data_IF_974730605178
#
_entry.id   IF_974730605178
#
_cell.length_a   1.000
_cell.length_b   1.000
_cell.length_c   1.000
_cell.angle_alpha   90.00
_cell.angle_beta   90.00
_cell.angle_gamma   90.00
#
_symmetry.space_group_name_H-M   'P 1'
#
loop_
_entity.id
_entity.type
_entity.pdbx_description
1 polymer ?
#
# COMPACT_ATOMS: atom_id res chain seq x y z
N UNK A 1 -30.79 -81.32 -39.01
CA UNK A 1 -31.38 -80.57 -37.78
C UNK A 1 -29.98 -80.60 -36.99
N UNK A 2 -29.57 -78.89 -36.85
CA UNK A 2 -28.08 -79.15 -36.41
C UNK A 2 -28.56 -77.88 -35.55
N UNK A 3 -28.35 -77.90 -34.33
CA UNK A 3 -28.66 -77.13 -32.66
C UNK A 3 -27.64 -76.32 -32.96
N UNK A 4 -27.34 -74.93 -32.84
CA UNK A 4 -26.15 -74.51 -32.55
C UNK A 4 -26.27 -73.60 -30.99
N UNK A 5 -25.08 -74.03 -30.22
CA UNK A 5 -25.00 -73.51 -28.97
C UNK A 5 -24.75 -72.09 -28.49
N UNK A 6 -25.18 -70.70 -28.80
CA UNK A 6 -24.81 -69.86 -28.19
C UNK A 6 -24.09 -69.66 -26.71
N UNK A 7 -22.50 -69.82 -26.47
CA UNK A 7 -21.92 -69.27 -25.35
C UNK A 7 -22.06 -67.74 -25.05
N UNK A 8 -22.83 -67.73 -23.82
CA UNK A 8 -22.66 -66.31 -23.50
C UNK A 8 -21.71 -66.18 -22.91
N UNK A 9 -21.11 -65.34 -23.18
CA UNK A 9 -19.48 -64.73 -22.22
C UNK A 9 -19.96 -63.38 -21.48
N UNK A 10 -19.83 -63.91 -20.02
CA UNK A 10 -20.15 -62.42 -18.96
C UNK A 10 -18.91 -61.81 -18.95
N UNK A 11 -18.37 -60.67 -19.64
CA UNK A 11 -17.95 -59.62 -19.18
C UNK A 11 -18.09 -59.26 -18.02
N UNK A 12 -17.44 -59.53 -17.05
CA UNK A 12 -17.31 -58.88 -15.44
C UNK A 12 -16.19 -57.54 -15.32
N UNK A 13 -16.99 -56.40 -15.30
CA UNK A 13 -16.75 -55.07 -15.11
C UNK A 13 -16.38 -54.84 -13.91
N UNK A 14 -14.88 -55.19 -13.84
CA UNK A 14 -14.36 -54.48 -12.71
C UNK A 14 -14.20 -53.34 -12.44
N UNK A 15 -14.95 -52.68 -11.33
CA UNK A 15 -15.34 -51.47 -11.11
C UNK A 15 -13.99 -51.26 -10.19
N UNK A 16 -13.07 -49.97 -10.91
CA UNK A 16 -11.95 -49.85 -9.66
C UNK A 16 -12.79 -48.37 -9.54
N UNK A 17 -13.06 -48.70 -8.14
CA UNK A 17 -13.37 -47.56 -7.13
C UNK A 17 -11.72 -46.63 -6.69
N UNK A 18 -12.50 -45.17 -6.73
CA UNK A 18 -10.69 -44.18 -6.98
C UNK A 18 -10.66 -44.69 -5.03
N UNK A 19 -9.31 -45.34 -4.56
CA UNK A 19 -8.87 -45.32 -3.23
C UNK A 19 -8.70 -44.05 -2.67
N UNK A 20 -9.57 -43.19 -1.85
CA UNK A 20 -9.74 -42.04 -1.39
C UNK A 20 -8.03 -41.62 -1.04
N UNK A 21 -7.44 -40.56 -2.17
CA UNK A 21 -6.29 -40.08 -1.67
C UNK A 21 -6.06 -39.46 0.17
N UNK A 22 -5.15 -40.29 0.70
CA UNK A 22 -5.06 -40.24 2.31
C UNK A 22 -5.15 -38.76 2.48
N UNK A 23 -6.23 -37.56 3.04
CA UNK A 23 -6.03 -36.61 3.63
C UNK A 23 -5.34 -36.07 3.32
N UNK A 24 -4.75 -34.67 2.96
CA UNK A 24 -3.85 -33.63 3.30
C UNK A 24 -3.56 -33.85 4.41
N UNK A 25 -2.76 -33.85 5.59
CA UNK A 25 -3.06 -33.54 7.09
C UNK A 25 -3.19 -31.57 6.91
N UNK A 26 -4.72 -31.23 7.41
CA UNK A 26 -5.56 -29.43 7.52
C UNK A 26 -3.95 -29.20 8.27
N UNK A 27 -3.48 -28.25 7.73
CA UNK A 27 -2.37 -27.54 8.76
C UNK A 27 -3.29 -26.81 9.69
N UNK A 28 -3.64 -27.06 10.65
CA UNK A 28 -4.35 -26.09 11.67
C UNK A 28 -3.88 -24.84 11.81
N UNK A 29 -2.64 -24.22 11.70
CA UNK A 29 -2.42 -22.98 11.39
C UNK A 29 -2.99 -22.20 10.42
N UNK A 30 -3.47 -22.88 9.35
CA UNK A 30 -3.96 -22.31 8.12
C UNK A 30 -5.35 -21.96 8.30
N UNK A 31 -5.95 -23.12 9.41
CA UNK A 31 -7.61 -22.70 9.49
C UNK A 31 -8.04 -21.66 9.56
N UNK A 32 -9.07 -21.13 9.39
CA UNK A 32 -9.99 -19.65 9.83
C UNK A 32 -9.67 -18.49 8.65
N UNK A 33 -8.24 -18.82 7.98
CA UNK A 33 -7.72 -17.84 6.87
C UNK A 33 -8.11 -18.45 5.41
N UNK A 34 -8.40 -17.50 4.98
CA UNK A 34 -9.45 -17.76 3.37
C UNK A 34 -8.95 -16.60 2.59
N UNK A 35 -9.15 -17.22 0.88
CA UNK A 35 -8.88 -16.02 0.33
C UNK A 35 -9.74 -16.62 -1.26
N UNK A 36 -10.21 -15.47 -1.63
CA UNK A 36 -10.85 -14.92 -3.02
C UNK A 36 -10.78 -14.10 -3.94
N UNK A 37 -10.49 -14.05 -5.17
CA UNK A 37 -10.47 -12.91 -6.04
C UNK A 37 -11.29 -12.23 -6.73
N UNK A 38 -11.96 -10.59 -7.02
CA UNK A 38 -12.31 -9.99 -7.54
C UNK A 38 -12.06 -8.63 -8.31
N UNK A 39 -12.67 -8.62 -9.16
CA UNK A 39 -11.42 -7.44 -10.37
C UNK A 39 -10.38 -7.04 -9.97
N UNK A 40 -9.19 -8.04 -10.23
CA UNK A 40 -7.99 -8.05 -9.67
C UNK A 40 -7.82 -8.02 -8.35
N UNK A 41 -8.42 -7.87 -7.96
CA UNK A 41 -8.18 -7.58 -5.97
C UNK A 41 -7.86 -9.19 -5.71
N UNK A 42 -7.21 -9.59 -4.78
CA UNK A 42 -7.06 -10.76 -3.87
C UNK A 42 -7.41 -10.34 -2.47
N UNK A 43 -8.72 -10.90 -2.00
CA UNK A 43 -8.89 -10.30 -0.78
C UNK A 43 -8.42 -11.54 -0.10
N UNK A 44 -8.34 -11.55 1.27
CA UNK A 44 -7.86 -11.79 2.39
C UNK A 44 -8.45 -12.03 3.45
N UNK A 45 -8.75 -13.12 4.45
CA UNK A 45 -9.08 -13.14 5.11
C UNK A 45 -8.48 -13.66 6.34
N UNK A 46 -7.48 -13.05 7.41
CA UNK A 46 -6.83 -13.72 8.60
C UNK A 46 -6.81 -13.27 10.03
N UNK A 47 -6.92 -14.32 11.12
CA UNK A 47 -7.24 -14.69 12.57
C UNK A 47 -6.89 -15.27 13.54
N UNK A 48 -6.36 -14.48 14.55
CA UNK A 48 -5.72 -15.13 15.37
C UNK A 48 -4.53 -14.70 16.42
N UNK A 49 -4.01 -15.15 16.73
CA UNK A 49 -2.29 -14.62 17.53
C UNK A 49 -1.29 -14.33 15.99
N UNK A 50 -0.46 -13.62 16.77
CA UNK A 50 0.27 -12.79 15.84
C UNK A 50 0.76 -13.92 14.67
N UNK A 51 1.65 -15.19 15.46
CA UNK A 51 2.26 -16.24 14.73
C UNK A 51 1.43 -16.60 13.84
N UNK A 52 -0.03 -17.08 14.05
CA UNK A 52 -0.68 -17.01 13.12
C UNK A 52 -1.29 -16.87 12.05
N UNK A 53 -1.79 -15.36 12.29
CA UNK A 53 -1.63 -14.10 11.27
C UNK A 53 -1.02 -14.44 10.31
N UNK A 54 0.74 -14.27 10.68
CA UNK A 54 1.81 -15.04 9.39
C UNK A 54 1.91 -15.72 8.75
N UNK A 55 1.23 -17.00 9.20
CA UNK A 55 1.38 -18.33 8.93
C UNK A 55 0.03 -18.48 8.06
N UNK A 56 -0.69 -17.84 8.13
CA UNK A 56 -1.88 -17.26 7.50
C UNK A 56 -2.18 -16.48 5.84
N UNK A 57 -1.22 -15.65 6.20
CA UNK A 57 -0.59 -14.61 5.65
C UNK A 57 0.42 -15.19 4.04
N UNK A 58 0.95 -15.59 4.73
CA UNK A 58 1.89 -16.14 3.54
C UNK A 58 1.55 -17.68 2.93
N UNK A 59 1.21 -18.68 3.76
CA UNK A 59 0.68 -20.38 3.51
C UNK A 59 -0.61 -19.56 1.98
N UNK A 60 -1.30 -18.31 2.05
CA UNK A 60 -2.55 -17.70 1.81
C UNK A 60 -1.79 -17.32 0.10
N UNK A 61 -1.14 -16.48 -0.10
CA UNK A 61 -0.25 -15.84 -0.75
C UNK A 61 1.38 -16.07 -1.17
N UNK A 62 1.32 -17.17 -1.00
CA UNK A 62 2.95 -17.70 -1.21
C UNK A 62 3.86 -17.62 -2.72
N UNK A 63 2.50 -17.40 -3.36
CA UNK A 63 3.17 -17.10 -5.33
C UNK A 63 3.14 -15.30 -5.33
N UNK A 64 2.16 -15.17 -4.53
CA UNK A 64 2.26 -13.52 -4.76
C UNK A 64 3.51 -12.82 -3.98
N UNK A 65 3.99 -13.37 -3.10
CA UNK A 65 5.45 -13.05 -2.12
C UNK A 65 6.65 -13.75 -2.78
N UNK A 66 6.54 -14.58 -3.51
CA UNK A 66 7.38 -15.00 -4.31
C UNK A 66 7.85 -14.14 -5.30
N UNK A 67 6.85 -14.22 -6.13
CA UNK A 67 6.78 -12.97 -7.46
C UNK A 67 7.16 -11.63 -6.91
N UNK A 68 7.23 -11.37 -5.52
CA UNK A 68 7.28 -9.64 -5.33
C UNK A 68 8.85 -9.59 -4.73
N UNK A 69 9.21 -10.80 -4.37
CA UNK A 69 10.67 -10.89 -3.98
C UNK A 69 11.60 -11.28 -5.39
N UNK A 70 10.87 -11.83 -5.92
CA UNK A 70 11.61 -11.99 -7.86
C UNK A 70 11.93 -10.65 -8.28
N UNK A 71 11.13 -9.83 -7.88
CA UNK A 71 11.56 -8.07 -8.91
C UNK A 71 11.68 -7.25 -8.22
N UNK A 72 11.81 -7.10 -6.75
CA UNK A 72 12.21 -6.32 -5.79
C UNK A 72 13.73 -6.02 -5.55
N UNK A 73 14.38 -7.00 -5.50
CA UNK A 73 15.76 -6.60 -5.52
C UNK A 73 16.45 -6.50 -6.72
N UNK A 74 16.71 -7.07 -7.91
CA UNK A 74 16.78 -6.22 -9.01
C UNK A 74 16.45 -4.95 -9.07
N UNK A 75 15.46 -4.27 -9.00
CA UNK A 75 14.48 -3.07 -9.30
C UNK A 75 15.01 -2.66 -7.76
N UNK A 76 15.77 -2.66 -6.94
CA UNK A 76 16.57 -1.82 -5.80
C UNK A 76 17.58 -1.69 -6.28
N UNK A 77 18.68 -2.81 -6.57
CA UNK A 77 20.05 -3.01 -7.14
C UNK A 77 19.85 -1.75 -8.50
N UNK A 78 19.06 -1.96 -9.41
CA UNK A 78 19.25 -0.86 -10.21
C UNK A 78 19.23 0.59 -9.43
N UNK A 79 18.42 0.79 -8.91
CA UNK A 79 17.51 2.35 -8.71
C UNK A 79 18.79 3.10 -7.41
N UNK A 80 18.92 1.71 -6.63
CA UNK A 80 19.97 2.46 -5.29
C UNK A 80 21.49 2.38 -5.22
N UNK A 81 21.74 1.25 -6.34
CA UNK A 81 23.33 0.41 -6.27
C UNK A 81 23.22 -0.36 -5.32
N UNK A 82 22.47 -0.47 -4.48
CA UNK A 82 22.32 -1.57 -3.68
C UNK A 82 21.75 -2.72 -4.00
N UNK A 83 22.34 -4.12 -3.76
CA UNK A 83 21.89 -5.50 -3.57
C UNK A 83 21.16 -5.99 -2.51
N UNK A 84 20.11 -7.07 -2.78
CA UNK A 84 19.37 -7.13 -1.67
C UNK A 84 19.83 -7.86 -0.24
N UNK A 85 20.91 -8.25 -0.62
CA UNK A 85 21.66 -9.06 1.03
C UNK A 85 22.34 -7.54 1.48
N UNK A 86 22.17 -6.49 0.76
CA UNK A 86 22.89 -5.10 1.83
C UNK A 86 20.99 -4.76 2.44
N UNK A 87 20.36 -5.21 2.17
CA UNK A 87 19.00 -4.31 2.63
C UNK A 87 18.05 -5.91 3.83
N UNK A 88 18.85 -6.61 3.59
CA UNK A 88 18.79 -8.11 4.48
C UNK A 88 19.62 -7.20 5.70
N UNK A 89 21.12 -7.24 5.50
CA UNK A 89 21.39 -7.04 6.50
C UNK A 89 21.26 -6.22 7.70
N UNK A 90 20.45 -4.91 6.92
CA UNK A 90 20.13 -3.86 7.34
C UNK A 90 18.92 -3.93 8.54
N UNK A 91 17.90 -5.13 7.63
CA UNK A 91 17.12 -5.60 8.01
C UNK A 91 17.66 -6.78 9.89
N UNK A 92 18.37 -7.16 9.44
CA UNK A 92 19.16 -7.94 10.59
C UNK A 92 19.52 -7.32 11.78
N UNK A 93 20.57 -6.15 11.59
CA UNK A 93 21.17 -5.32 12.02
C UNK A 93 20.66 -4.12 12.79
N UNK A 94 20.19 -3.50 12.15
CA UNK A 94 18.96 -1.98 12.15
C UNK A 94 17.80 -2.34 12.74
N UNK A 95 16.82 -3.00 11.75
CA UNK A 95 15.47 -2.71 12.13
C UNK A 95 15.27 -3.80 13.06
N UNK A 96 15.22 -5.60 12.91
CA UNK A 96 14.39 -6.62 13.63
C UNK A 96 14.50 -6.35 15.09
N UNK A 97 16.47 -5.90 16.26
CA UNK A 97 16.38 -5.38 17.53
C UNK A 97 15.20 -4.69 17.90
N UNK A 98 14.54 -3.31 17.11
CA UNK A 98 13.29 -2.44 17.46
C UNK A 98 12.03 -2.97 16.97
N UNK A 99 11.75 -4.07 15.69
CA UNK A 99 10.34 -4.52 16.11
C UNK A 99 9.88 -4.83 17.78
N UNK A 100 8.69 -4.72 17.80
CA UNK A 100 8.50 -4.98 19.33
C UNK A 100 8.00 -6.77 19.00
N UNK A 101 7.71 -7.96 20.25
CA UNK A 101 8.05 -8.75 19.46
C UNK A 101 6.61 -9.89 19.41
N UNK A 102 5.74 -8.59 19.70
CA UNK A 102 4.06 -9.35 18.83
C UNK A 102 4.45 -9.32 17.59
N UNK A 103 5.31 -8.20 16.84
CA UNK A 103 5.30 -8.20 15.50
C UNK A 103 6.78 -8.93 14.78
N UNK A 104 7.63 -9.36 15.55
CA UNK A 104 8.59 -10.01 15.05
C UNK A 104 8.04 -11.75 14.91
N UNK A 105 6.95 -12.18 16.14
CA UNK A 105 5.94 -13.56 15.90
C UNK A 105 5.31 -13.10 14.65
N UNK A 106 4.78 -12.57 14.21
CA UNK A 106 3.93 -12.28 13.31
C UNK A 106 4.92 -12.62 12.12
N UNK A 107 5.99 -11.94 12.03
CA UNK A 107 6.81 -11.81 10.68
C UNK A 107 7.98 -13.27 10.53
N UNK A 108 7.79 -13.91 11.31
CA UNK A 108 8.21 -15.60 11.85
C UNK A 108 7.61 -16.29 11.71
N UNK A 109 5.81 -15.89 11.70
CA UNK A 109 5.11 -17.02 11.28
C UNK A 109 4.62 -17.07 9.65
N UNK A 110 5.12 -15.59 9.05
CA UNK A 110 5.14 -15.43 7.64
C UNK A 110 6.12 -16.47 7.01
N UNK A 111 7.26 -16.69 7.52
CA UNK A 111 8.61 -17.53 7.04
C UNK A 111 8.02 -18.85 7.22
N UNK A 112 7.20 -19.58 8.17
CA UNK A 112 6.46 -20.61 8.33
C UNK A 112 5.40 -20.76 7.50
N UNK A 113 4.97 -20.08 6.95
CA UNK A 113 3.66 -20.41 5.99
C UNK A 113 4.56 -20.33 4.40
N UNK A 114 5.62 -19.62 4.47
CA UNK A 114 6.15 -19.66 2.96
C UNK A 114 6.93 -21.37 3.23
N UNK A 115 7.58 -21.24 4.06
CA UNK A 115 7.72 -22.72 4.50
C UNK A 115 7.32 -23.81 3.65
N UNK A 116 6.09 -23.97 4.44
CA UNK A 116 5.27 -24.45 4.33
C UNK A 116 4.78 -24.81 2.28
N UNK A 117 4.83 -23.95 2.12
CA UNK A 117 4.35 -23.78 0.69
C UNK A 117 5.44 -23.73 -0.32
N UNK A 118 6.40 -24.34 -0.03
CA UNK A 118 7.82 -24.79 -0.64
C UNK A 118 8.53 -23.24 -1.43
N UNK A 119 8.71 -22.01 -0.26
CA UNK A 119 9.17 -20.79 -1.04
C UNK A 119 10.13 -20.62 -0.07
N UNK A 120 11.42 -20.53 -1.04
CA UNK A 120 12.26 -20.27 -0.30
C UNK A 120 13.03 -18.69 0.15
N UNK A 121 12.37 -18.83 1.20
CA UNK A 121 12.75 -17.09 1.63
C UNK A 121 12.96 -17.31 3.83
N UNK A 122 13.66 -16.15 4.09
CA UNK A 122 14.38 -16.12 5.32
C UNK A 122 13.42 -15.03 6.15
N UNK A 123 13.24 -15.07 7.17
CA UNK A 123 13.38 -13.73 8.22
C UNK A 123 13.83 -12.57 7.53
N UNK A 124 15.05 -12.13 6.99
CA UNK A 124 15.97 -10.96 6.54
C UNK A 124 15.28 -11.17 5.41
N UNK A 125 14.51 -11.62 4.08
CA UNK A 125 13.74 -11.11 3.11
C UNK A 125 12.57 -10.59 3.53
N UNK A 126 11.98 -10.99 4.51
CA UNK A 126 10.44 -11.11 4.97
C UNK A 126 10.11 -9.41 5.92
N UNK A 127 11.55 -9.05 6.61
CA UNK A 127 12.03 -7.74 7.08
C UNK A 127 12.39 -6.69 6.40
N UNK A 128 13.35 -6.93 5.24
CA UNK A 128 13.61 -5.57 4.37
C UNK A 128 12.29 -5.51 3.25
N UNK A 129 11.82 -6.37 2.87
CA UNK A 129 9.89 -6.83 2.31
C UNK A 129 9.26 -5.44 2.63
N UNK A 130 9.30 -5.45 4.13
CA UNK A 130 8.29 -4.67 4.95
C UNK A 130 8.91 -3.30 5.44
N UNK A 131 10.72 -3.32 4.57
CA UNK A 131 11.04 -2.00 5.13
C UNK A 131 11.58 -1.20 3.67
N UNK A 132 10.53 -1.88 2.87
CA UNK A 132 10.75 -1.20 1.51
C UNK A 132 10.69 0.14 0.91
N UNK A 133 10.11 1.15 1.59
CA UNK A 133 9.98 2.18 1.19
C UNK A 133 11.04 3.11 2.57
N UNK A 134 11.14 2.58 3.53
CA UNK A 134 11.79 2.80 4.52
C UNK A 134 13.39 2.82 4.16
N UNK A 135 14.21 1.37 3.92
CA UNK A 135 15.69 1.59 3.95
C UNK A 135 15.92 2.04 2.09
N UNK A 136 15.03 2.06 1.40
CA UNK A 136 16.00 2.58 0.29
C UNK A 136 15.70 3.98 0.16
N UNK A 137 15.09 4.61 0.40
CA UNK A 137 14.17 6.09 0.32
C UNK A 137 14.97 6.84 1.73
N UNK A 138 14.95 6.16 2.68
CA UNK A 138 15.60 6.88 4.11
C UNK A 138 16.77 6.77 4.60
N UNK A 139 16.75 5.08 4.52
CA UNK A 139 18.43 4.66 5.35
C UNK A 139 19.40 4.64 4.26
N UNK A 140 19.25 4.31 3.16
CA UNK A 140 20.25 4.92 2.11
C UNK A 140 21.04 6.56 1.62
N UNK A 141 19.89 7.00 1.56
CA UNK A 141 20.50 8.00 1.40
C UNK A 141 21.09 8.89 2.46
N UNK A 142 20.77 8.50 3.89
CA UNK A 142 21.21 8.79 4.89
C UNK A 142 22.79 8.31 5.28
N UNK A 143 22.58 6.87 5.02
CA UNK A 143 24.18 6.29 5.04
C UNK A 143 25.26 6.71 4.09
N UNK A 144 25.03 6.90 3.03
CA UNK A 144 25.60 7.88 1.91
C UNK A 144 26.12 8.77 2.12
N UNK A 145 25.51 9.73 2.90
CA UNK A 145 25.70 11.20 3.36
C UNK A 145 26.77 10.87 4.51
N UNK A 146 26.53 9.95 5.60
CA UNK A 146 27.17 9.96 6.59
C UNK A 146 28.82 9.51 6.21
N UNK A 147 28.68 8.56 4.93
CA UNK A 147 29.90 8.67 4.40
C UNK A 147 30.59 9.23 3.56
N UNK A 148 30.28 10.90 3.15
CA UNK A 148 30.73 11.53 2.45
C UNK A 148 30.27 11.57 1.22
N UNK A 149 28.99 10.67 0.65
CA UNK A 149 28.80 10.57 -0.81
C UNK A 149 27.91 11.61 -1.04
N UNK A 150 27.41 10.95 -2.26
CA UNK A 150 25.87 12.16 -3.12
C UNK A 150 25.10 10.88 -2.84
N UNK A 151 23.70 11.34 -2.47
CA UNK A 151 22.61 10.35 -2.16
C UNK A 151 22.40 9.76 -3.34
N UNK A 152 22.32 8.48 -3.30
CA UNK A 152 22.22 7.00 -4.01
C UNK A 152 20.46 7.35 -4.12
N UNK A 153 19.85 7.94 -3.81
CA UNK A 153 18.60 7.70 -3.85
C UNK A 153 17.79 8.88 -2.92
N UNK A 154 16.46 9.00 -3.42
CA UNK A 154 15.78 10.50 -2.88
C UNK A 154 14.31 9.35 -2.11
N UNK A 155 13.92 9.55 -1.30
CA UNK A 155 12.80 9.61 -0.64
C UNK A 155 11.61 10.01 -1.86
N UNK A 156 10.63 9.15 -2.40
CA UNK A 156 9.59 9.28 -3.21
C UNK A 156 9.19 10.06 -2.21
N UNK A 157 8.21 11.28 -3.11
CA UNK A 157 6.85 11.86 -2.97
C UNK A 157 5.61 11.20 -3.81
N UNK A 158 5.24 9.91 -2.60
CA UNK A 158 3.84 9.29 -3.73
C UNK A 158 2.81 9.79 -3.12
N UNK A 159 1.65 9.58 -3.69
CA UNK A 159 0.18 9.61 -3.74
C UNK A 159 -0.45 11.03 -3.35
N UNK A 160 -1.93 11.00 -3.64
CA UNK A 160 -2.91 11.81 -3.45
C UNK A 160 -3.79 11.73 -2.61
N UNK A 161 -4.94 12.30 -1.77
CA UNK A 161 -5.54 11.77 -0.93
C UNK A 161 -6.41 13.00 -0.47
N UNK A 162 -7.32 13.23 0.17
CA UNK A 162 -8.07 14.22 0.99
C UNK A 162 -8.95 13.24 2.37
N UNK A 163 -9.34 14.01 3.20
CA UNK A 163 -10.23 13.42 4.16
C UNK A 163 -10.91 15.12 4.56
N UNK A 164 -12.57 14.66 4.33
CA UNK A 164 -13.35 16.29 4.48
C UNK A 164 -14.13 15.50 5.54
N UNK A 165 -15.20 16.45 6.14
CA UNK A 165 -16.11 16.36 6.97
C UNK A 165 -17.01 17.32 7.18
N UNK A 166 -18.12 17.38 7.91
CA UNK A 166 -18.89 18.85 8.16
C UNK A 166 -19.94 19.37 7.39
N UNK A 167 -19.70 20.62 7.37
CA UNK A 167 -20.31 21.35 5.94
C UNK A 167 -19.37 21.39 4.38
N UNK A 168 -18.70 20.05 4.23
CA UNK A 168 -17.83 20.18 2.84
C UNK A 168 -18.38 18.85 2.41
N UNK A 169 -19.35 17.98 3.38
CA UNK A 169 -19.61 16.27 2.77
C UNK A 169 -21.16 16.60 3.03
N UNK A 170 -21.99 15.73 2.13
CA UNK A 170 -23.41 15.83 2.22
C UNK A 170 -23.92 15.24 3.11
N UNK A 171 -23.68 14.27 4.03
CA UNK A 171 -24.50 13.92 5.19
C UNK A 171 -23.53 14.67 6.84
N UNK A 172 -22.76 15.32 6.55
CA UNK A 172 -21.61 15.75 7.25
C UNK A 172 -20.68 14.85 8.08
N UNK A 173 -20.71 13.59 7.89
CA UNK A 173 -19.67 12.69 8.00
C UNK A 173 -18.48 12.63 7.43
N UNK A 174 -17.43 11.73 8.23
CA UNK A 174 -16.13 11.72 6.83
C UNK A 174 -16.29 11.45 5.64
N UNK A 175 -15.70 11.50 5.12
CA UNK A 175 -15.12 11.53 3.11
C UNK A 175 -13.58 11.11 3.02
N UNK A 176 -12.88 9.91 2.87
CA UNK A 176 -12.00 9.86 2.99
C UNK A 176 -11.24 9.32 1.53
N UNK A 177 -10.31 9.40 0.71
CA UNK A 177 -10.21 9.14 -0.48
C UNK A 177 -8.84 9.13 -1.07
N UNK A 178 -7.99 8.15 -1.21
CA UNK A 178 -6.64 8.17 -1.38
C UNK A 178 -6.42 7.59 -3.24
N UNK A 179 -5.19 7.51 -4.26
CA UNK A 179 -4.59 7.37 -4.42
C UNK A 179 -3.18 7.02 -4.23
N UNK A 180 -2.92 5.75 -4.23
CA UNK A 180 -1.43 5.04 -4.10
C UNK A 180 -0.71 5.30 -5.53
N UNK A 181 0.47 6.17 -5.35
CA UNK A 181 1.40 5.83 -6.38
C UNK A 181 2.59 5.45 -6.03
N UNK A 182 3.02 4.12 -7.00
CA UNK A 182 4.12 4.31 -6.63
C UNK A 182 5.09 4.14 -8.11
N UNK A 183 6.58 3.33 -8.30
CA UNK A 183 6.49 2.27 -9.48
C UNK A 183 5.93 1.19 -10.31
N UNK A 184 5.53 0.91 -11.14
CA UNK A 184 4.45 -0.29 -11.76
C UNK A 184 5.72 -1.45 -11.35
N UNK A 185 6.64 -1.81 -11.21
CA UNK A 185 7.28 -3.07 -10.60
C UNK A 185 7.01 -3.29 -9.52
N UNK A 186 6.68 -2.91 -8.49
CA UNK A 186 5.81 -2.43 -7.57
C UNK A 186 4.31 -2.93 -7.26
N UNK A 187 4.17 -1.47 -7.57
CA UNK A 187 2.83 -1.24 -7.38
C UNK A 187 1.81 -2.24 -8.56
N UNK A 188 2.45 -2.76 -9.30
CA UNK A 188 1.19 -3.65 -10.31
C UNK A 188 1.27 -4.85 -9.54
N UNK A 189 1.86 -5.43 -8.54
CA UNK A 189 1.36 -6.56 -7.65
C UNK A 189 1.19 -6.02 -6.09
N UNK A 190 0.61 -4.56 -5.79
CA UNK A 190 0.13 -3.80 -4.68
C UNK A 190 -1.66 -4.13 -4.95
N UNK A 191 -1.86 -5.93 -5.03
CA UNK A 191 -3.28 -6.11 -5.06
C UNK A 191 -4.32 -6.80 -3.78
N UNK A 192 -3.36 -6.35 -2.69
CA UNK A 192 -4.63 -7.52 -1.90
C UNK A 192 -5.27 -6.70 -0.98
N UNK A 193 -6.25 -7.31 -0.58
CA UNK A 193 -7.65 -6.91 0.32
C UNK A 193 -7.37 -7.08 1.24
N UNK A 194 -6.67 -6.58 2.45
CA UNK A 194 -6.91 -7.48 4.26
C UNK A 194 -7.62 -7.34 5.21
N UNK A 195 -8.57 -8.65 5.60
CA UNK A 195 -9.45 -8.18 6.78
C UNK A 195 -8.93 -9.44 8.12
N UNK A 196 -7.80 -8.15 8.64
CA UNK A 196 -7.24 -8.77 9.75
C UNK A 196 -7.82 -8.82 11.20
N UNK A 197 -8.25 -9.59 11.47
CA UNK A 197 -8.64 -9.75 12.77
C UNK A 197 -7.51 -10.58 14.33
N UNK A 198 -6.87 -9.77 14.56
CA UNK A 198 -5.58 -9.98 15.68
C UNK A 198 -6.49 -10.60 16.81
N UNK A 199 -5.79 -11.61 17.56
CA UNK A 199 -6.23 -11.54 19.02
C UNK A 199 -6.53 -10.24 19.96
N UNK A 200 -5.32 -9.63 19.82
CA UNK A 200 -5.35 -7.98 20.29
C UNK A 200 -5.61 -7.06 19.73
N UNK A 201 -6.48 -6.13 20.25
CA UNK A 201 -6.59 -5.09 19.17
C UNK A 201 -8.09 -4.68 18.53
N UNK A 202 -7.62 -3.94 17.49
CA UNK A 202 -8.71 -3.93 16.80
C UNK A 202 -8.67 -4.22 15.59
N UNK A 203 -9.58 -5.11 14.93
CA UNK A 203 -10.02 -5.61 13.19
C UNK A 203 -9.43 -4.50 12.57
N UNK A 204 -8.43 -4.69 11.20
CA UNK A 204 -8.35 -4.36 10.54
C UNK A 204 -9.25 -4.06 9.03
N UNK A 205 -9.29 -3.29 7.89
CA UNK A 205 -9.34 -3.37 6.79
C UNK A 205 -8.56 -2.76 6.04
N UNK A 206 -7.68 -3.17 4.98
CA UNK A 206 -6.34 -2.25 4.46
C UNK A 206 -6.51 -2.85 3.12
N UNK A 207 -6.16 -2.50 2.28
CA UNK A 207 -5.15 -2.94 0.88
C UNK A 207 -3.86 -3.16 1.56
N UNK A 208 -3.01 -3.77 0.98
CA UNK A 208 -1.36 -3.92 1.34
C UNK A 208 -1.01 -4.63 -0.18
N UNK A 209 0.47 -4.69 0.09
CA UNK A 209 1.51 -5.88 -0.54
C UNK A 209 1.41 -7.20 0.14
N UNK A 210 2.01 -8.36 -0.82
CA UNK A 210 1.73 -9.76 -0.30
C UNK A 210 3.48 -9.69 0.83
N UNK A 211 3.01 -10.22 1.70
CA UNK A 211 4.30 -10.71 2.92
C UNK A 211 4.29 -9.26 3.92
N UNK A 212 3.71 -7.80 3.38
CA UNK A 212 4.27 -6.80 4.30
C UNK A 212 2.49 -6.57 5.50
N UNK A 213 3.05 -6.38 6.36
CA UNK A 213 2.10 -6.72 7.52
C UNK A 213 1.16 -5.63 7.88
N UNK A 214 1.82 -4.31 7.30
CA UNK A 214 0.84 -2.88 7.24
C UNK A 214 0.03 -2.82 5.48
N UNK A 215 -0.62 -1.76 5.50
CA UNK A 215 -0.89 -1.26 4.15
C UNK A 215 0.08 -0.76 3.70
N UNK A 216 1.35 -1.01 3.94
CA UNK A 216 2.22 -0.21 3.41
C UNK A 216 2.14 1.97 3.22
N UNK A 217 1.10 2.47 4.64
CA UNK A 217 0.83 3.05 4.97
C UNK A 217 -0.62 3.90 4.24
N UNK A 218 -0.97 3.29 2.66
CA UNK A 218 -1.73 3.71 2.39
C UNK A 218 -3.43 3.69 3.02
N UNK A 219 -4.10 3.13 3.27
CA UNK A 219 -5.67 3.08 3.33
C UNK A 219 -5.63 2.29 4.40
N UNK A 220 -6.24 2.30 5.47
CA UNK A 220 -6.86 1.21 6.66
C UNK A 220 -7.87 2.22 7.52
N UNK A 221 -8.63 1.25 8.04
CA UNK A 221 -9.66 1.23 8.79
C UNK A 221 -9.89 0.02 9.71
N UNK A 222 -10.12 0.65 10.75
CA UNK A 222 -9.81 -0.31 12.43
C UNK A 222 -11.63 -0.30 12.64
N UNK A 223 -11.85 -1.10 13.41
CA UNK A 223 -13.34 -1.58 14.36
C UNK A 223 -13.12 -0.11 15.60
N UNK A 224 -12.27 0.43 15.95
CA UNK A 224 -12.40 1.19 16.85
C UNK A 224 -13.10 2.81 15.96
N UNK A 225 -13.41 2.72 14.57
CA UNK A 225 -13.82 4.01 13.87
C UNK A 225 -12.46 4.57 13.45
N UNK A 226 -11.05 4.05 13.87
CA UNK A 226 -10.01 5.27 13.31
C UNK A 226 -9.83 4.85 11.53
N UNK A 227 -9.68 5.82 11.25
CA UNK A 227 -9.30 5.74 9.50
C UNK A 227 -8.22 6.27 9.39
N UNK A 228 -7.10 5.96 8.51
CA UNK A 228 -5.64 7.09 7.98
C UNK A 228 -5.65 6.52 6.57
N UNK A 229 -4.68 7.55 6.26
CA UNK A 229 -4.49 7.55 4.85
C UNK A 229 -3.32 8.51 4.90
N UNK A 230 -1.89 8.63 3.91
CA UNK A 230 -1.18 9.10 3.96
C UNK A 230 -0.54 9.71 2.78
N UNK A 231 0.46 10.85 2.20
CA UNK A 231 1.02 10.89 1.44
C UNK A 231 2.43 11.41 1.84
N UNK A 232 3.47 10.60 1.26
CA UNK A 232 5.00 11.01 2.24
C UNK A 232 5.51 12.79 1.55
N UNK A 233 6.18 12.52 2.38
CA UNK A 233 6.87 14.52 2.65
C UNK A 233 7.69 14.29 1.27
N UNK A 234 7.83 15.59 0.38
CA UNK A 234 8.49 15.69 -0.28
C UNK A 234 10.28 15.84 -0.05
N UNK A 235 11.12 15.57 -0.53
CA UNK A 235 12.44 16.32 -0.04
C UNK A 235 12.87 15.86 1.38
N UNK A 236 12.31 14.61 1.87
CA UNK A 236 12.55 15.29 3.22
C UNK A 236 13.98 14.14 3.47
N UNK A 237 14.59 14.80 4.29
CA UNK A 237 15.96 14.26 4.87
C UNK A 237 16.02 13.69 6.43
N UNK A 238 16.24 12.43 6.64
CA UNK A 238 16.28 12.29 8.08
C UNK A 238 16.11 10.40 7.93
N UNK A 239 17.01 10.47 9.21
CA UNK A 239 16.63 8.77 9.51
C UNK A 239 17.82 8.53 11.09
N UNK A 240 17.26 7.77 11.81
CA UNK A 240 17.67 7.15 13.16
C UNK A 240 17.89 5.80 12.92
N UNK A 241 19.10 5.12 12.60
CA UNK A 241 19.20 4.00 12.89
C UNK A 241 18.79 3.29 14.42
N UNK A 242 18.37 3.62 15.42
CA UNK A 242 18.27 3.82 17.01
C UNK A 242 16.59 3.54 17.05
N UNK A 243 16.02 4.35 16.42
CA UNK A 243 14.56 4.48 16.16
C UNK A 243 13.78 2.93 15.89
N UNK A 244 12.54 2.83 15.71
CA UNK A 244 11.68 2.11 15.90
C UNK A 244 11.59 1.76 13.97
N UNK A 245 11.24 0.98 13.70
CA UNK A 245 10.97 0.98 12.01
C UNK A 245 9.32 1.28 12.12
N UNK A 246 9.42 1.91 11.08
CA UNK A 246 7.99 2.87 10.61
C UNK A 246 6.99 1.94 10.22
N UNK A 247 7.14 0.65 9.43
CA UNK A 247 6.03 -0.02 9.07
C UNK A 247 5.10 -1.00 10.22
N UNK A 248 6.19 -1.18 11.41
CA UNK A 248 5.92 -1.77 12.70
C UNK A 248 4.97 -0.37 13.53
N UNK A 249 5.40 0.93 13.61
CA UNK A 249 4.36 1.71 14.30
C UNK A 249 2.81 2.22 13.73
N UNK A 250 3.20 2.12 12.22
CA UNK A 250 1.99 2.47 11.17
C UNK A 250 1.09 0.96 12.07
N UNK A 251 1.40 -0.41 11.69
CA UNK A 251 0.79 -1.35 11.89
C UNK A 251 -0.10 -1.54 13.56
N UNK A 252 1.01 -0.96 14.15
CA UNK A 252 0.31 -0.83 15.82
C UNK A 252 -0.32 0.54 16.08
N UNK A 253 0.37 1.53 15.26
CA UNK A 253 -1.04 2.87 15.27
C UNK A 253 -2.53 2.37 14.93
N UNK A 254 -2.54 1.63 13.75
CA UNK A 254 -3.97 0.91 13.24
C UNK A 254 -4.61 0.14 13.74
N UNK A 255 -4.01 -1.08 14.44
CA UNK A 255 -4.59 -1.99 15.68
C UNK A 255 -4.68 -1.62 16.67
N UNK A 256 -4.42 -0.56 17.29
CA UNK A 256 -4.24 0.03 18.87
C UNK A 256 -4.85 1.51 19.40
N UNK A 257 -5.31 1.99 18.14
CA UNK A 257 -5.57 3.02 18.33
C UNK A 257 -7.27 3.39 18.51
N UNK A 258 -7.55 4.30 19.66
CA UNK A 258 -9.31 3.97 19.55
C UNK A 258 -9.14 5.43 19.13
N UNK A 259 -8.21 6.65 19.16
CA UNK A 259 -8.42 8.25 18.86
C UNK A 259 -7.19 8.37 18.24
N UNK A 260 -7.36 9.79 17.91
CA UNK A 260 -6.08 10.53 17.08
C UNK A 260 -5.00 10.45 18.05
N UNK A 261 -5.04 11.06 19.08
CA UNK A 261 -4.09 11.49 19.75
C UNK A 261 -3.28 9.75 19.73
N UNK A 262 -4.22 8.73 20.34
CA UNK A 262 -3.37 7.10 20.34
C UNK A 262 -2.71 7.43 18.88
N UNK A 263 -3.04 7.51 18.23
CA UNK A 263 -2.51 7.19 16.82
C UNK A 263 -0.94 8.09 16.44
N UNK A 264 -1.30 9.67 17.30
CA UNK A 264 0.09 10.00 16.75
C UNK A 264 1.00 9.40 18.07
N UNK A 265 0.22 9.49 18.89
CA UNK A 265 1.66 8.76 20.20
C UNK A 265 2.02 7.62 19.68
N UNK A 266 1.50 6.71 19.49
CA UNK A 266 1.96 5.15 18.78
C UNK A 266 2.79 5.61 17.65
N UNK A 267 2.62 6.76 16.71
CA UNK A 267 3.40 6.97 15.54
C UNK A 267 4.80 7.42 15.90
N UNK A 268 4.88 8.31 17.06
CA UNK A 268 6.27 8.99 17.70
C UNK A 268 7.08 8.64 18.35
N UNK A 269 6.33 6.86 18.80
CA UNK A 269 7.24 6.34 19.77
C UNK A 269 8.30 5.50 18.99
N UNK A 270 9.32 6.35 19.53
CA UNK A 270 10.68 5.88 18.76
C UNK A 270 11.03 6.12 17.27
N UNK A 271 10.21 7.09 17.33
CA UNK A 271 10.00 7.57 15.25
C UNK A 271 11.83 7.64 15.36
N UNK A 272 11.82 6.91 13.72
CA UNK A 272 13.16 6.33 12.93
C UNK A 272 13.46 7.75 12.27
N UNK A 273 12.10 8.24 11.56
CA UNK A 273 11.86 8.87 10.21
C UNK A 273 12.06 8.31 9.46
N UNK A 274 11.91 7.14 9.43
CA UNK A 274 12.18 6.60 7.81
C UNK A 274 10.25 6.47 7.51
N UNK A 275 10.52 6.56 6.61
CA UNK A 275 8.91 7.23 5.23
C UNK A 275 8.26 8.08 6.37
N UNK A 276 8.56 9.49 5.92
CA UNK A 276 7.93 10.72 6.41
C UNK A 276 7.11 11.38 5.93
N UNK A 277 5.40 10.95 6.79
CA UNK A 277 4.14 11.06 5.95
C UNK A 277 3.48 12.96 6.41
N UNK A 278 2.99 12.67 5.91
CA UNK A 278 1.08 14.07 6.32
C UNK A 278 0.53 12.49 6.10
N UNK A 279 -0.20 12.35 7.62
CA UNK A 279 -1.26 11.33 7.11
C UNK A 279 -2.36 12.09 7.79
N UNK A 280 -3.50 11.66 7.10
CA UNK A 280 -4.91 11.99 7.14
C UNK A 280 -5.77 11.25 7.92
N UNK A 281 -6.02 11.49 8.89
CA UNK A 281 -6.69 10.47 10.05
C UNK A 281 -8.19 11.16 10.12
N UNK A 282 -9.15 10.16 10.68
CA UNK A 282 -10.36 10.55 10.93
C UNK A 282 -10.98 9.76 12.35
N UNK A 283 -11.57 10.06 13.30
CA UNK A 283 -12.36 9.67 14.08
C UNK A 283 -13.84 9.48 13.29
N UNK A 284 -14.10 8.39 12.96
CA UNK A 284 -15.52 8.28 12.95
C UNK A 284 -16.59 8.34 14.33
N UNK A 285 -16.47 8.22 15.21
CA UNK A 285 -17.01 8.65 16.20
C UNK A 285 -17.49 9.95 16.67
N UNK A 286 -16.46 10.34 16.32
CA UNK A 286 -16.63 12.21 17.08
C UNK A 286 -16.93 13.21 15.88
N UNK A 287 -16.30 12.46 14.61
CA UNK A 287 -16.30 13.12 13.22
C UNK A 287 -15.43 14.13 13.33
N UNK A 288 -14.23 13.93 13.95
CA UNK A 288 -13.00 14.46 14.03
C UNK A 288 -12.05 14.32 13.17
N UNK A 289 -11.56 14.79 12.11
CA UNK A 289 -10.22 15.09 11.24
C UNK A 289 -9.25 15.32 11.47
N UNK A 290 -7.96 14.67 11.45
CA UNK A 290 -6.50 15.65 11.46
C UNK A 290 -5.76 15.22 10.26
N UNK A 291 -4.50 16.64 9.61
CA UNK A 291 -3.66 16.09 9.22
C UNK A 291 -2.32 15.95 10.74
N UNK A 292 -1.79 15.06 10.43
CA UNK A 292 -0.50 14.45 11.24
C UNK A 292 0.46 14.52 10.40
N UNK A 293 1.39 15.93 10.24
CA UNK A 293 2.89 15.84 9.52
C UNK A 293 4.10 14.52 10.78
N UNK A 294 4.56 13.48 10.29
CA UNK A 294 5.58 12.90 10.90
C UNK A 294 6.77 12.86 10.49
N UNK A 295 7.45 14.28 10.90
CA UNK A 295 8.90 13.91 10.41
C UNK A 295 10.00 13.27 11.48
N UNK A 296 11.42 13.27 11.35
CA UNK A 296 12.12 12.67 12.10
C UNK A 296 12.13 13.91 14.03
N UNK A 297 12.46 15.06 13.97
CA UNK A 297 12.46 15.77 14.55
C UNK A 297 10.98 16.55 15.24
N UNK A 298 10.61 17.17 13.76
CA UNK A 298 9.52 18.12 13.82
C UNK A 298 8.22 17.04 13.33
N UNK A 299 7.43 17.42 14.21
CA UNK A 299 5.87 17.43 13.94
C UNK A 299 5.07 17.69 14.29
N UNK A 300 3.56 17.47 13.75
CA UNK A 300 2.26 18.47 14.08
C UNK A 300 1.21 17.89 13.87
N UNK A 301 0.25 18.78 14.33
CA UNK A 301 -1.41 17.65 14.40
C UNK A 301 -2.21 19.00 14.45
N UNK A 302 -2.88 18.92 13.12
CA UNK A 302 -3.97 19.98 13.22
C UNK A 302 -5.60 19.40 13.09
N UNK A 303 -6.04 20.11 13.53
CA UNK A 303 -8.01 18.90 13.87
C UNK A 303 -8.81 20.15 13.69
N UNK A 304 -9.57 19.38 12.67
CA UNK A 304 -10.98 20.26 12.57
C UNK A 304 -12.21 19.19 12.72
N UNK A 305 -13.56 19.53 13.20
CA UNK A 305 -14.46 18.71 13.04
C UNK A 305 -15.57 19.72 11.94
N UNK A 306 -15.11 20.73 11.03
CA UNK A 306 -16.00 21.23 9.83
C UNK A 306 -14.74 21.77 9.26
N UNK A 307 -14.65 21.10 8.02
CA UNK A 307 -13.65 21.54 7.53
C UNK A 307 -12.89 19.91 6.37
N UNK A 308 -11.68 20.23 5.91
CA UNK A 308 -10.88 19.29 5.31
C UNK A 308 -9.44 19.38 4.95
N UNK A 309 -8.48 18.36 5.05
CA UNK A 309 -7.19 18.04 4.68
C UNK A 309 -6.93 17.16 3.51
N UNK A 310 -5.96 17.92 2.93
CA UNK A 310 -5.70 17.15 1.13
C UNK A 310 -3.70 16.93 1.57
N UNK A 311 -3.65 15.80 0.88
CA UNK A 311 -2.62 15.31 0.64
C UNK A 311 -1.95 15.38 -0.67
N UNK A 312 -0.55 15.89 -0.79
CA UNK A 312 -0.33 15.71 -2.05
C UNK A 312 1.17 15.59 -2.00
N UNK A 313 2.08 15.42 -0.66
CA UNK A 313 3.42 15.46 -0.88
C UNK A 313 4.40 16.89 -0.33
N UNK A 314 2.99 17.49 0.03
CA UNK A 314 3.33 18.96 0.23
C UNK A 314 3.81 18.96 1.70
N UNK A 315 5.02 19.54 2.63
CA UNK A 315 5.37 19.42 4.13
C UNK A 315 4.52 21.10 4.39
N UNK A 316 3.43 21.27 4.91
CA UNK A 316 2.49 21.81 5.03
C UNK A 316 3.23 22.82 6.93
N UNK A 317 3.74 21.89 7.70
CA UNK A 317 4.30 22.48 8.95
C UNK A 317 5.91 23.61 8.15
N UNK A 318 5.79 24.75 8.74
CA UNK A 318 7.09 25.60 8.28
C UNK A 318 8.64 24.88 8.97
N UNK A 319 8.13 24.64 10.21
CA UNK A 319 9.49 24.22 10.97
C UNK A 319 9.88 22.76 10.55
N UNK A 320 8.96 21.80 9.77
CA UNK A 320 9.15 20.40 9.37
C UNK A 320 10.09 20.94 8.30
N UNK A 321 9.39 22.03 7.00
CA UNK A 321 9.75 21.90 5.53
C UNK A 321 11.13 22.50 6.16
N UNK A 322 11.55 23.52 7.00
CA UNK A 322 12.79 24.26 6.33
C UNK A 322 13.86 23.67 7.23
N UNK A 323 13.88 22.91 8.44
CA UNK A 323 14.73 21.89 8.89
C UNK A 323 14.89 20.20 8.83
N UNK A 324 14.08 19.97 7.93
CA UNK A 324 13.87 18.78 7.33
C UNK A 324 13.66 18.31 6.21
N UNK A 325 13.11 19.02 4.82
CA UNK A 325 13.39 18.95 3.69
C UNK A 325 13.90 20.23 2.70
N UNK A 326 14.00 19.90 1.20
CA UNK A 326 14.80 20.87 0.45
C UNK A 326 13.33 21.17 -0.42
N UNK A 327 12.13 20.98 0.14
CA UNK A 327 10.95 21.41 -0.93
C UNK A 327 10.83 22.76 -0.90
N UNK A 328 10.79 23.23 -2.17
CA UNK A 328 10.32 24.35 -2.79
C UNK A 328 8.75 24.85 -2.82
N UNK A 329 8.34 25.46 -1.70
CA UNK A 329 6.62 25.54 -2.09
C UNK A 329 6.38 26.88 -2.80
N UNK A 330 7.18 27.39 -3.40
CA UNK A 330 7.10 28.28 -4.82
C UNK A 330 7.04 27.97 -5.85
N UNK A 331 7.85 26.70 -6.35
CA UNK A 331 7.93 25.83 -7.45
C UNK A 331 6.51 25.62 -7.69
N UNK A 332 5.70 25.99 -8.47
CA UNK A 332 4.07 25.81 -8.93
C UNK A 332 4.24 24.81 -10.20
N UNK A 333 5.39 24.60 -10.78
CA UNK A 333 5.56 23.69 -12.03
C UNK A 333 5.72 22.20 -11.23
N UNK A 334 6.08 22.18 -9.71
CA UNK A 334 6.34 21.23 -8.82
C UNK A 334 5.03 19.79 -9.14
N UNK A 335 5.15 19.25 -8.92
CA UNK A 335 4.17 17.75 -8.76
C UNK A 335 3.04 18.25 -7.50
N UNK A 336 3.40 18.29 -6.45
CA UNK A 336 3.25 18.27 -5.04
C UNK A 336 2.34 19.53 -5.12
N UNK A 337 3.32 20.91 -5.23
CA UNK A 337 2.43 21.91 -5.64
C UNK A 337 1.41 22.26 -6.19
N UNK A 338 1.73 21.56 -7.62
CA UNK A 338 0.16 21.68 -8.50
C UNK A 338 -1.12 21.00 -8.40
N UNK A 339 -0.45 19.57 -7.43
CA UNK A 339 -1.53 18.71 -6.94
C UNK A 339 -2.39 18.85 -5.87
N UNK A 340 -1.41 19.79 -4.95
CA UNK A 340 -2.74 20.89 -3.53
C UNK A 340 -3.17 21.92 -4.61
N UNK A 341 -2.86 22.51 -4.98
CA UNK A 341 -3.66 23.12 -5.96
C UNK A 341 -4.94 23.19 -6.56
N UNK A 342 -4.95 21.85 -7.00
CA UNK A 342 -6.31 21.01 -7.64
C UNK A 342 -7.25 20.74 -6.71
N UNK A 343 -6.40 19.94 -5.24
CA UNK A 343 -7.28 19.89 -4.44
C UNK A 343 -8.24 20.81 -3.94
N UNK A 344 -7.24 21.77 -3.65
CA UNK A 344 -7.82 23.23 -2.86
C UNK A 344 -9.12 23.34 -3.96
N UNK A 345 -8.98 23.83 -5.14
CA UNK A 345 -10.08 23.84 -6.59
C UNK A 345 -11.24 23.03 -5.92
N UNK A 346 -10.82 21.61 -6.17
CA UNK A 346 -12.22 20.69 -6.04
C UNK A 346 -13.08 20.67 -4.93
N UNK A 347 -11.80 20.89 -3.65
CA UNK A 347 -12.61 21.19 -2.12
C UNK A 347 -13.82 22.22 -2.51
N UNK A 348 -13.10 23.61 -2.94
CA UNK A 348 -14.31 24.85 -2.96
C UNK A 348 -15.47 24.66 -4.03
N UNK A 349 -15.12 23.53 -5.06
CA UNK A 349 -15.91 23.15 -5.83
C UNK A 349 -17.20 22.28 -5.21
N UNK A 350 -16.80 21.35 -4.37
CA UNK A 350 -17.44 20.09 -4.23
C UNK A 350 -18.23 20.39 -2.45
N UNK A 351 -17.93 21.60 -2.26
CA UNK A 351 -18.54 21.50 -0.74
C UNK A 351 -19.86 21.51 -0.42
N UNK A 352 -20.07 20.32 0.56
CA UNK A 352 -21.45 20.46 0.57
C UNK A 352 -22.07 19.33 0.21
N UNK A 353 -21.02 18.69 -0.96
CA UNK A 353 -21.59 17.49 -2.02
C UNK A 353 -20.43 16.04 -1.65
N UNK A 354 -19.75 16.72 -1.09
CA UNK A 354 -18.72 15.21 -1.05
C UNK A 354 -19.45 14.07 -0.34
N UNK A 355 -19.60 13.23 -1.21
CA UNK A 355 -19.97 11.76 -0.86
C UNK A 355 -18.97 10.71 -1.66
N UNK A 356 -19.08 9.15 -1.72
CA UNK A 356 -18.55 8.40 -1.77
C UNK A 356 -18.21 8.43 -3.61
N UNK A 357 -19.40 8.93 -4.15
CA UNK A 357 -19.28 8.74 -5.67
C UNK A 357 -18.54 9.73 -5.95
N UNK A 358 -19.20 11.31 -5.37
CA UNK A 358 -18.09 12.40 -5.24
C UNK A 358 -16.32 12.15 -5.23
N UNK A 359 -16.18 11.56 -4.20
CA UNK A 359 -15.10 11.23 -3.94
C UNK A 359 -14.15 10.65 -5.18
N UNK A 360 -14.29 9.47 -6.08
CA UNK A 360 -14.34 8.45 -6.97
C UNK A 360 -13.67 9.23 -7.89
N UNK A 361 -14.76 10.20 -7.94
CA UNK A 361 -14.66 11.51 -9.33
C UNK A 361 -13.25 12.12 -9.38
N UNK A 362 -13.01 12.90 -7.67
CA UNK A 362 -11.72 13.97 -7.00
C UNK A 362 -11.10 12.46 -7.32
N UNK A 363 -10.98 11.07 -7.12
CA UNK A 363 -9.07 10.31 -7.12
C UNK A 363 -9.41 10.23 -8.81
N UNK A 364 -10.75 10.18 -9.81
CA UNK A 364 -10.32 9.91 -11.09
C UNK A 364 -9.69 11.31 -12.03
N UNK A 365 -9.74 12.34 -10.91
CA UNK A 365 -8.95 13.40 -11.71
C UNK A 365 -8.02 13.50 -12.11
N UNK A 366 -7.72 13.90 -13.44
CA UNK A 366 -6.90 13.81 -14.60
C UNK A 366 -6.52 15.49 -14.97
N UNK A 367 -7.01 16.27 -14.17
CA UNK A 367 -6.79 17.67 -15.21
C UNK A 367 -5.48 18.00 -14.52
N UNK A 368 -4.69 18.56 -15.14
CA UNK A 368 -3.52 19.49 -15.13
C UNK A 368 -3.81 20.86 -14.93
N UNK A 369 -3.84 21.65 -13.56
CA UNK A 369 -4.02 23.35 -13.27
C UNK A 369 -3.05 23.77 -13.59
N UNK A 370 -1.57 23.31 -14.11
CA UNK A 370 -0.89 24.26 -14.79
C UNK A 370 -1.10 24.53 -16.32
N UNK A 371 -1.07 23.28 -16.86
CA UNK A 371 -1.44 23.61 -18.70
C UNK A 371 -2.78 23.62 -18.90
N UNK A 372 -3.80 23.95 -17.48
CA UNK A 372 -5.20 23.98 -18.23
C UNK A 372 -6.04 22.75 -19.04
N UNK A 373 -5.76 21.90 -19.18
CA UNK A 373 -6.04 20.48 -19.69
C UNK A 373 -6.47 19.51 -18.91
N UNK A 374 -7.28 18.56 -19.59
CA UNK A 374 -7.51 17.22 -19.28
C UNK A 374 -6.22 16.51 -19.73
N UNK A 375 -5.54 14.95 -19.11
CA UNK A 375 -4.80 14.56 -19.73
C UNK A 375 -4.01 13.97 -18.23
N UNK A 376 -3.52 12.43 -17.76
CA UNK A 376 -3.20 12.14 -16.73
C UNK A 376 -1.55 12.29 -16.83
N UNK A 377 -1.06 13.16 -16.30
CA UNK A 377 0.64 13.22 -15.79
C UNK A 377 0.71 13.45 -14.59
N UNK A 378 2.33 14.01 -14.38
CA UNK A 378 2.83 13.83 -12.81
C UNK A 378 1.86 15.23 -12.31
N UNK A 379 1.18 16.15 -12.60
CA UNK A 379 0.80 16.86 -11.77
C UNK A 379 -0.56 16.92 -11.97
N UNK A 380 -1.18 16.09 -12.19
CA UNK A 380 -2.79 15.10 -11.86
C UNK A 380 -2.88 14.69 -10.55
N UNK A 381 -4.36 14.40 -9.81
CA UNK A 381 -4.32 13.40 -9.00
C UNK A 381 -4.71 12.43 -9.11
N UNK A 382 -5.18 11.69 -10.52
CA UNK A 382 -4.55 10.60 -10.97
C UNK A 382 -3.43 10.63 -11.48
N UNK A 383 -2.42 10.55 -11.34
CA UNK A 383 -0.98 10.43 -12.03
C UNK A 383 -0.40 9.55 -13.00
N UNK A 384 -0.44 9.99 -13.99
CA UNK A 384 0.64 8.81 -14.67
C UNK A 384 1.75 9.47 -15.28
N UNK A 385 3.09 9.22 -14.79
CA UNK A 385 4.34 9.76 -14.82
C UNK A 385 4.76 8.97 -15.85
N UNK A 386 4.87 7.86 -16.64
CA UNK A 386 4.55 6.80 -17.76
C UNK A 386 4.16 7.76 -19.10
N UNK A 387 3.66 8.90 -18.67
CA UNK A 387 2.64 9.89 -19.53
C UNK A 387 3.87 10.99 -19.89
N UNK A 388 4.49 11.29 -19.03
CA UNK A 388 4.72 12.51 -18.85
C UNK A 388 6.33 13.01 -19.23
N UNK A 389 6.60 13.59 -20.25
CA UNK A 389 8.45 14.19 -20.82
C UNK A 389 8.73 15.06 -19.76
N UNK A 390 8.53 15.35 -18.50
CA UNK A 390 9.31 15.93 -17.16
C UNK A 390 9.53 15.22 -16.48
N UNK A 391 8.97 14.06 -16.09
CA UNK A 391 9.11 13.28 -14.60
C UNK A 391 8.64 13.99 -13.76
N UNK A 392 9.48 13.65 -12.40
CA UNK A 392 9.19 14.06 -11.14
C UNK A 392 10.84 14.10 -10.62
N UNK A 393 11.31 14.84 -10.97
CA UNK A 393 12.60 15.42 -10.84
C UNK A 393 13.01 15.41 -9.28
N UNK A 394 12.36 15.70 -8.80
CA UNK A 394 12.12 15.71 -7.10
C UNK A 394 12.54 14.61 -6.11
N UNK A 395 11.83 13.06 -7.04
CA UNK A 395 11.86 11.73 -6.26
C UNK A 395 13.14 11.05 -7.61
N UNK A 396 13.70 11.37 -7.87
CA UNK A 396 14.59 11.07 -8.44
C UNK A 396 13.76 9.76 -10.43
N UNK A 397 12.55 10.13 -10.48
CA UNK A 397 11.60 9.80 -11.18
C UNK A 397 12.01 10.65 -12.75
N UNK A 398 12.65 9.91 -13.47
CA UNK A 398 13.10 10.75 -15.28
C UNK A 398 11.94 10.74 -15.83
N UNK A 399 12.53 11.29 -17.18
CA UNK A 399 11.05 11.80 -17.98
C UNK A 399 10.29 9.78 -18.68
N UNK A 400 9.00 10.27 -18.68
CA UNK A 400 8.29 9.21 -18.81
C UNK A 400 8.50 7.85 -18.07
N UNK A 401 8.79 7.92 -16.38
CA UNK A 401 8.94 7.05 -15.40
C UNK A 401 7.95 6.02 -14.99
N UNK A 402 7.94 5.42 -15.41
CA UNK A 402 7.00 3.99 -15.32
C UNK A 402 6.75 3.91 -13.73
N UNK A 403 5.64 4.63 -13.67
CA UNK A 403 5.21 4.98 -11.84
C UNK A 403 4.03 5.76 -12.19
N UNK A 404 3.15 5.63 -11.24
CA UNK A 404 2.16 6.99 -10.80
C UNK A 404 0.66 6.09 -10.60
N UNK A 405 -0.71 6.84 -10.43
CA UNK A 405 -1.40 5.84 -9.72
C UNK A 405 -1.51 4.49 -9.93
N UNK A 406 -1.65 3.61 -9.10
CA UNK A 406 -1.56 1.87 -9.22
C UNK A 406 -3.00 1.25 -8.82
N UNK A 407 -3.34 2.17 -7.87
CA UNK A 407 -4.88 2.28 -7.34
C UNK A 407 -5.37 3.26 -6.54
N UNK A 408 -6.72 3.08 -6.44
CA UNK A 408 -7.22 4.48 -5.91
C UNK A 408 -8.82 3.25 -4.82
N UNK A 409 -8.54 4.06 -3.33
CA UNK A 409 -9.54 4.32 -2.35
C UNK A 409 -10.15 5.18 -1.67
N UNK A 410 -11.78 4.74 -1.20
CA UNK A 410 -12.41 5.92 -0.89
C UNK A 410 -13.54 4.98 -0.07
N UNK A 411 -13.79 5.73 1.20
CA UNK A 411 -14.47 5.23 1.93
C UNK A 411 -15.40 6.83 2.25
N UNK A 412 -16.59 6.49 3.40
CA UNK A 412 -17.38 7.45 4.36
C UNK A 412 -17.37 7.12 5.55
N UNK A 413 -18.10 7.96 6.09
CA UNK A 413 -18.33 7.57 7.56
C UNK A 413 -19.05 6.75 7.91
N UNK A 414 -20.00 6.12 6.93
CA UNK A 414 -21.13 5.19 7.38
C UNK A 414 -20.64 3.98 7.03
N UNK A 415 -19.83 3.63 5.91
CA UNK A 415 -18.62 2.40 5.84
C UNK A 415 -17.82 1.95 6.64
N UNK A 416 -17.07 3.05 7.25
CA UNK A 416 -16.10 3.12 8.68
C UNK A 416 -17.15 2.19 9.00
N UNK A 417 -18.31 2.74 10.20
CA UNK A 417 -18.94 2.30 11.08
C UNK A 417 -19.08 0.43 10.63
N UNK A 418 -18.97 0.06 9.14
CA UNK A 418 -19.30 -1.43 8.46
C UNK A 418 -18.28 -2.11 9.00
N UNK A 419 -16.90 -1.22 8.48
CA UNK A 419 -15.63 -1.34 7.55
C UNK A 419 -15.43 -2.16 6.45
N UNK A 420 -16.35 -1.24 5.49
CA UNK A 420 -16.53 -1.27 4.07
C UNK A 420 -15.65 -0.44 3.25
N UNK A 421 -15.31 -0.69 2.37
CA UNK A 421 -14.55 0.28 1.41
C UNK A 421 -14.60 0.20 -0.27
N UNK A 422 -14.61 1.33 -1.22
CA UNK A 422 -14.54 0.96 -2.65
C UNK A 422 -13.08 1.03 -3.16
N UNK A 423 -12.74 0.49 -3.69
CA UNK A 423 -11.40 0.37 -4.34
C UNK A 423 -11.01 -0.46 -5.31
N UNK A 424 -10.62 0.67 -6.14
CA UNK A 424 -10.09 0.11 -8.06
C UNK A 424 -8.47 0.01 -7.91
N UNK A 425 -8.18 -0.93 -8.78
CA UNK A 425 -6.91 -1.19 -9.29
C UNK A 425 -6.31 -0.78 -10.73
N UNK A 426 -5.55 -0.22 -10.99
CA UNK A 426 -4.55 0.39 -11.98
C UNK A 426 -5.35 1.81 -11.70
N UNK A 427 -5.47 3.08 -13.30
CA UNK A 427 -5.53 3.90 -12.99
C UNK A 427 -7.00 4.26 -13.48
N UNK A 428 -7.72 5.24 -12.19
CA UNK A 428 -9.17 5.07 -12.56
C UNK A 428 -9.33 6.30 -13.46
N UNK A 429 -8.33 7.11 -14.01
CA UNK A 429 -8.41 8.21 -14.96
C UNK A 429 -8.34 7.60 -16.36
N UNK A 430 -7.44 6.62 -16.77
CA UNK A 430 -6.87 6.15 -17.73
C UNK A 430 -6.69 4.70 -18.35
N UNK A 431 -6.33 4.76 -19.68
CA UNK A 431 -5.77 3.66 -20.02
C UNK A 431 -5.15 2.35 -19.03
N UNK A 432 -5.21 1.28 -19.43
CA UNK A 432 -4.03 0.53 -18.98
C UNK A 432 -2.73 0.57 -19.37
N UNK A 433 -1.87 0.20 -18.36
CA UNK A 433 -0.58 -0.12 -18.62
C UNK A 433 0.10 -1.40 -19.62
N UNK A 434 0.44 -1.13 -20.40
CA UNK A 434 0.91 -2.26 -21.33
C UNK A 434 2.59 -2.10 -21.09
N UNK A 435 3.31 -3.19 -20.56
CA UNK A 435 4.75 -3.33 -20.08
C UNK A 435 5.52 -3.41 -21.66
N UNK A 436 5.08 -4.40 -22.33
CA UNK A 436 5.81 -4.35 -23.89
C UNK A 436 5.71 -3.41 -24.79
N UNK A 437 4.41 -2.67 -24.74
CA UNK A 437 4.35 -1.47 -25.45
C UNK A 437 5.30 -0.05 -24.87
N UNK A 438 5.07 -0.03 -23.62
CA UNK A 438 6.00 0.77 -23.05
C UNK A 438 7.39 0.74 -22.90
N UNK A 439 8.28 -0.43 -23.04
CA UNK A 439 9.33 -0.80 -23.25
C UNK A 439 9.74 -0.60 -25.08
N UNK A 440 8.85 -1.01 -25.81
CA UNK A 440 9.28 -0.45 -26.86
C UNK A 440 9.03 1.29 -27.16
N UNK A 441 8.66 1.85 -26.46
CA UNK A 441 8.50 2.95 -27.22
C UNK A 441 9.36 3.90 -25.91
N UNK A 442 10.19 3.55 -24.94
CA UNK A 442 10.99 3.75 -23.96
C UNK A 442 12.42 2.98 -24.00
N UNK A 443 13.11 2.93 -24.71
CA UNK A 443 14.50 2.09 -24.61
C UNK A 443 15.61 2.16 -23.10
N UNK A 444 15.31 3.59 -22.75
CA UNK A 444 16.47 3.68 -21.27
C UNK A 444 15.44 2.84 -19.92
N UNK A 445 14.09 2.68 -20.11
CA UNK A 445 13.40 1.35 -18.76
C UNK A 445 14.24 -0.35 -19.32
N UNK A 446 14.75 -0.06 -20.64
CA UNK A 446 15.10 -1.58 -21.29
C UNK A 446 15.21 -2.78 -19.83
N UNK A 447 16.10 -1.86 -18.68
CA UNK A 447 16.88 -2.49 -17.85
C UNK A 447 15.31 -2.77 -17.02
N UNK A 448 14.66 -2.92 -16.66
CA UNK A 448 13.15 -3.30 -16.35
C UNK A 448 12.25 -4.10 -16.93
N UNK A 449 12.46 -4.59 -18.12
CA UNK A 449 12.15 -5.55 -19.02
C UNK A 449 12.42 -7.00 -18.09
N UNK A 450 10.91 -8.00 -17.93
CA UNK A 450 10.87 -8.76 -17.31
C UNK A 450 10.54 -8.51 -15.38
N UNK A 451 10.65 -7.26 -15.00
CA UNK A 451 10.17 -6.81 -14.09
C UNK A 451 8.86 -5.68 -14.05
N UNK A 452 8.56 -5.15 -15.02
CA UNK A 452 7.26 -4.48 -15.36
C UNK A 452 6.39 -5.84 -16.01
N UNK A 453 5.02 -5.87 -15.87
CA UNK A 453 4.10 -6.43 -16.27
C UNK A 453 3.23 -5.41 -16.77
N UNK A 454 2.07 -6.11 -17.13
CA UNK A 454 0.74 -5.42 -17.68
C UNK A 454 -0.22 -4.60 -16.21
N UNK A 455 -0.91 -3.64 -16.29
CA UNK A 455 -1.81 -3.03 -14.97
C UNK A 455 -3.00 -2.68 -15.66
N UNK A 456 -3.92 -3.56 -16.06
CA UNK A 456 -5.20 -3.63 -16.16
C UNK A 456 -6.08 -2.74 -15.22
N UNK A 457 -6.82 -1.51 -15.54
CA UNK A 457 -7.74 -0.71 -15.10
C UNK A 457 -9.11 -1.15 -14.74
N UNK A 458 -9.78 -1.53 -13.43
CA UNK A 458 -10.53 -2.44 -12.89
C UNK A 458 -11.36 -1.68 -12.55
N UNK A 459 -12.88 -1.88 -12.80
CA UNK A 459 -14.30 -1.09 -11.98
C UNK A 459 -13.67 -0.77 -10.64
N UNK A 460 -14.12 0.20 -10.14
CA UNK A 460 -14.51 0.16 -8.41
C UNK A 460 -15.56 -0.99 -7.36
N UNK A 461 -14.79 -1.60 -6.60
CA UNK A 461 -14.93 -2.75 -6.48
C UNK A 461 -15.12 -2.17 -5.01
N UNK A 462 -16.09 -2.96 -4.44
CA UNK A 462 -16.87 -3.07 -2.95
C UNK A 462 -16.50 -3.94 -2.31
N UNK A 463 -15.92 -3.66 -1.15
CA UNK A 463 -15.34 -5.16 -0.08
C UNK A 463 -15.94 -4.47 1.18
N UNK A 464 -16.17 -5.25 1.97
CA UNK A 464 -16.13 -5.51 3.51
C UNK A 464 -15.51 -6.71 4.20
N UNK A 465 -15.51 -6.40 5.93
CA UNK A 465 -15.22 -7.52 6.78
C UNK A 465 -15.93 -8.69 6.66
N UNK A 466 -15.43 -9.60 6.73
CA UNK A 466 -15.94 -11.26 6.78
C UNK A 466 -16.63 -11.55 5.46
N UNK A 467 -16.35 -11.04 4.42
CA UNK A 467 -17.26 -11.33 3.26
C UNK A 467 -16.32 -13.02 2.79
N UNK A 468 -17.41 -13.52 1.79
CA UNK A 468 -17.48 -14.99 1.60
C UNK A 468 -17.02 -15.64 0.29
N UNK A 469 -16.61 -15.80 -0.53
CA UNK A 469 -16.91 -15.93 -2.42
C UNK A 469 -18.24 -16.69 -2.52
N UNK A 470 -18.76 -15.24 -3.24
CA UNK A 470 -19.51 -15.23 -3.77
C UNK A 470 -20.83 -14.48 -3.06
N UNK A 471 -20.44 -13.92 -2.30
CA UNK A 471 -21.94 -12.97 -1.94
C UNK A 471 -21.29 -11.62 -2.68
#
# INVERSE_FOLDING_TARGET
MKCILIAVLCAGILSCSPRPVAGARTDNKADGGYRFERNGWIYVHLEGAPERLGYQHDYLLADEIRELLRVVGPFLEHTTKRDWNFYRNAAEKILWPKIDAEYQRELDGIVEGLAARNVKADRWDIVALNAIEELPGYYVPWLDKQQGKQASAQAPGNCSAFIATGSYTKDKRIVMGHNAWTDYVVGSRWNIMFDLKPEKGERLLMDGLPGVIVSDDDFTVNSAGIMATETTITGFEGFDPNGKPEFMRARKAMQYSKSIDDFAAIMLDGNNGGYANDWLVGNNHTGEIALFENGLKNHSLHRTKDGYFVGSNFPVDDKLRLEETHFDPNNKQNSANARRARWEQLMAQNRGKIDVETGKQMESDSYDIIEKKAGPNERSLCGMVDQSPRGVPDWDWGRFFPGGTVQAKVIDGSMAEKMEIWAAIGHPCGPDFVAERFLAEHHEYEWARGLLRDMKTQPWTYFRIGEQRGQ
#
